data_IF_500821272750
#
_entry.id   IF_500821272750
#
_cell.length_a   1.000
_cell.length_b   1.000
_cell.length_c   1.000
_cell.angle_alpha   90.00
_cell.angle_beta   90.00
_cell.angle_gamma   90.00
#
_symmetry.space_group_name_H-M   'P 1'
#
loop_
_entity.id
_entity.type
_entity.pdbx_description
1 polymer ?
#
# COMPACT_ATOMS: atom_id res chain seq x y z
N UNK A 1 12.30 13.20 -5.27
CA UNK A 1 13.31 11.89 -4.32
C UNK A 1 12.19 10.68 -4.82
N UNK A 2 12.41 9.26 -4.89
CA UNK A 2 11.59 8.05 -4.80
C UNK A 2 11.63 7.40 -3.61
N UNK A 3 10.80 7.37 -3.36
CA UNK A 3 10.08 6.50 -2.25
C UNK A 3 9.17 5.48 -2.02
N UNK A 4 9.61 4.21 -1.69
CA UNK A 4 8.73 3.64 -0.75
C UNK A 4 8.38 2.79 -0.01
N UNK A 5 7.15 2.85 0.27
CA UNK A 5 6.59 2.88 1.80
C UNK A 5 6.28 1.68 2.01
N UNK A 6 6.48 0.29 2.54
CA UNK A 6 6.51 -1.16 2.94
C UNK A 6 5.97 -1.18 4.17
N UNK A 7 4.40 -1.45 4.57
CA UNK A 7 3.81 -1.74 5.70
C UNK A 7 2.76 -2.91 5.93
N UNK A 8 2.31 -3.36 6.95
CA UNK A 8 1.14 -3.58 7.01
C UNK A 8 0.05 -3.37 7.07
N UNK A 9 -0.11 -2.02 7.14
CA UNK A 9 -1.68 -1.34 7.11
C UNK A 9 -1.68 -0.51 6.45
N UNK A 10 -2.42 0.17 5.37
CA UNK A 10 -2.83 1.46 4.63
C UNK A 10 -4.33 1.79 4.07
N UNK A 11 -5.36 2.76 4.71
CA UNK A 11 -6.59 2.71 4.40
C UNK A 11 -6.53 3.62 3.29
N UNK A 12 -7.90 2.61 2.72
CA UNK A 12 -9.15 2.13 3.61
C UNK A 12 -8.87 0.94 3.24
N UNK A 13 -7.82 0.48 2.66
CA UNK A 13 -7.52 -1.30 1.75
C UNK A 13 -7.37 -2.02 3.16
N UNK A 14 -6.42 -2.21 4.29
CA UNK A 14 -5.98 -2.99 5.30
C UNK A 14 -5.63 -1.60 6.76
N UNK A 15 -7.15 -1.83 7.74
CA UNK A 15 -6.30 -0.75 8.66
C UNK A 15 -7.09 -1.62 10.21
N UNK A 16 -6.09 -1.85 11.06
CA UNK A 16 -6.37 -2.16 12.50
C UNK A 16 -6.08 -1.04 13.14
N UNK A 17 -5.29 -0.17 13.04
CA UNK A 17 -5.02 1.14 13.54
C UNK A 17 -4.54 2.31 13.28
N UNK A 18 -3.88 3.23 14.20
CA UNK A 18 -3.46 4.34 13.65
C UNK A 18 -2.15 4.27 12.61
N UNK A 19 -2.09 3.31 12.73
CA UNK A 19 -0.86 2.58 11.53
C UNK A 19 -0.73 3.24 9.76
N UNK A 20 -2.18 2.23 9.27
CA UNK A 20 -3.18 2.77 8.19
C UNK A 20 -3.80 4.19 7.96
N UNK A 21 -3.67 5.10 9.29
CA UNK A 21 -4.21 6.38 8.81
C UNK A 21 -2.97 7.07 8.34
N UNK A 22 -1.81 6.54 8.77
CA UNK A 22 -0.49 7.39 8.71
C UNK A 22 -0.04 7.07 7.11
N UNK A 23 -0.09 5.63 6.64
CA UNK A 23 0.17 5.19 5.56
C UNK A 23 -0.96 5.67 4.44
N UNK A 24 -2.12 5.71 4.93
CA UNK A 24 -2.88 6.47 3.66
C UNK A 24 -3.17 7.83 3.48
N UNK A 25 -2.55 8.59 4.65
CA UNK A 25 -2.19 9.75 4.22
C UNK A 25 -0.86 10.47 3.96
N UNK A 26 0.02 10.30 4.41
CA UNK A 26 1.56 10.85 4.33
C UNK A 26 2.16 10.45 2.89
N UNK A 27 2.21 9.21 2.35
CA UNK A 27 2.68 9.26 1.20
C UNK A 27 1.35 10.21 0.43
N UNK A 28 0.94 10.49 0.66
CA UNK A 28 -0.25 11.42 -0.88
C UNK A 28 0.35 12.81 -0.14
N UNK A 29 0.95 13.53 1.11
CA UNK A 29 0.81 14.93 1.44
C UNK A 29 2.86 15.05 1.03
N UNK A 30 3.52 13.69 0.85
CA UNK A 30 4.89 13.59 -0.14
C UNK A 30 4.34 13.97 -1.82
N UNK A 31 3.53 12.91 -2.38
CA UNK A 31 3.40 13.45 -3.96
C UNK A 31 2.98 14.69 -3.58
N UNK A 32 1.88 15.62 -3.24
CA UNK A 32 1.63 17.07 -3.26
C UNK A 32 3.05 17.75 -3.46
N UNK A 33 4.08 17.91 -2.57
CA UNK A 33 5.46 18.06 -2.12
C UNK A 33 6.04 17.30 -3.20
N UNK A 34 5.59 17.12 -4.58
CA UNK A 34 6.76 16.51 -5.91
C UNK A 34 7.76 15.63 -5.54
N UNK A 35 7.30 14.59 -4.74
CA UNK A 35 7.97 13.47 -4.25
C UNK A 35 7.22 12.10 -5.02
N UNK A 36 7.65 10.74 -5.91
CA UNK A 36 7.20 10.10 -6.06
C UNK A 36 7.35 9.08 -4.53
N UNK A 37 5.98 8.59 -4.36
CA UNK A 37 5.67 8.38 -3.46
C UNK A 37 5.11 7.05 -3.54
N UNK A 38 5.16 5.59 -3.01
CA UNK A 38 4.50 4.76 -3.57
C UNK A 38 4.42 3.76 -2.12
N UNK A 39 3.08 3.51 -2.01
CA UNK A 39 3.06 2.34 -1.17
C UNK A 39 2.75 0.63 -1.34
N UNK A 40 3.25 -0.40 -0.59
CA UNK A 40 3.57 -1.78 -0.85
C UNK A 40 2.46 -2.36 0.75
N UNK A 41 1.86 -3.03 0.55
CA UNK A 41 1.12 -3.82 1.69
C UNK A 41 0.84 -5.30 1.00
N UNK A 42 0.56 -6.53 2.24
CA UNK A 42 0.07 -7.49 1.50
C UNK A 42 -0.79 -7.35 1.09
N UNK A 43 -1.81 -8.10 -0.06
CA UNK A 43 -3.12 -8.33 -0.62
C UNK A 43 -3.87 -9.01 0.64
N UNK A 44 -3.74 -8.58 1.56
CA UNK A 44 -5.14 -9.24 2.63
C UNK A 44 -6.48 -10.04 1.91
N UNK A 45 -6.93 -11.22 2.46
CA UNK A 45 -8.10 -11.37 2.25
C UNK A 45 -9.48 -10.51 2.29
N UNK A 46 -9.13 -9.44 3.45
CA UNK A 46 -10.06 -9.05 3.89
C UNK A 46 -10.32 -7.28 3.01
N UNK A 47 -9.46 -7.49 2.12
CA UNK A 47 -9.40 -6.44 0.95
C UNK A 47 -10.53 -6.87 0.23
N UNK A 48 -11.73 -5.68 -0.33
CA UNK A 48 -12.63 -6.42 -1.30
C UNK A 48 -12.31 -5.57 -2.57
N UNK A 49 -11.82 -6.99 -3.23
CA UNK A 49 -11.07 -6.82 -4.66
C UNK A 49 -11.83 -6.10 -6.10
N UNK A 50 -13.19 -6.54 -5.74
CA UNK A 50 -14.43 -5.70 -6.90
C UNK A 50 -14.40 -4.35 -6.58
N UNK A 51 -14.06 -3.94 -5.37
CA UNK A 51 -14.38 -2.54 -4.77
C UNK A 51 -13.36 -1.67 -5.23
N UNK A 52 -12.16 -2.37 -4.94
CA UNK A 52 -11.28 -1.25 -5.64
C UNK A 52 -10.58 -1.53 -6.86
N UNK A 53 -10.69 -2.62 -7.39
CA UNK A 53 -10.54 -2.77 -8.94
C UNK A 53 -9.16 -3.03 -9.70
N UNK A 54 -8.70 -4.09 -8.51
CA UNK A 54 -7.41 -4.10 -8.54
C UNK A 54 -6.53 -4.79 -9.59
N UNK A 55 -5.73 -4.34 -10.63
CA UNK A 55 -4.77 -4.79 -11.58
C UNK A 55 -3.81 -5.74 -11.24
N UNK A 56 -3.64 -7.24 -11.41
CA UNK A 56 -2.39 -7.49 -11.33
C UNK A 56 -1.14 -6.90 -12.74
N UNK A 57 -0.29 -6.90 -12.05
CA UNK A 57 1.08 -6.18 -12.76
C UNK A 57 2.33 -7.43 -13.06
N UNK A 58 2.02 -8.19 -12.37
CA UNK A 58 3.10 -9.39 -12.33
C UNK A 58 2.62 -10.74 -11.26
N UNK A 59 3.49 -11.31 -11.42
CA UNK A 59 4.20 -12.04 -10.17
C UNK A 59 5.36 -12.61 -10.07
N UNK A 60 6.14 -12.52 -9.09
CA UNK A 60 7.33 -13.33 -8.73
C UNK A 60 7.19 -14.50 -7.99
N UNK A 61 8.43 -15.62 -7.83
CA UNK A 61 8.47 -16.60 -7.24
C UNK A 61 9.39 -16.38 -5.82
N UNK A 62 9.28 -16.47 -4.70
CA UNK A 62 9.85 -15.90 -3.25
C UNK A 62 10.05 -17.20 -2.68
N UNK A 63 11.48 -17.27 -2.96
CA UNK A 63 12.11 -18.83 -2.36
C UNK A 63 11.97 -18.38 -0.99
N UNK A 64 11.30 -19.44 -0.12
CA UNK A 64 11.25 -19.57 1.14
C UNK A 64 11.96 -20.47 1.81
N UNK A 65 13.67 -20.63 1.50
CA UNK A 65 14.32 -21.86 1.90
C UNK A 65 13.73 -23.53 1.46
#
# INVERSE_FOLDING_TARGET
>A
MKIAFIAAECAPFAKTGGLGDVVGALPKALVRLGHDARVFIPLYSSINRDKFGFKQIGSCCVHMG
#
